data_IF_762758127124
#
_entry.id   IF_762758127124
#
_cell.length_a   1.000
_cell.length_b   1.000
_cell.length_c   1.000
_cell.angle_alpha   90.00
_cell.angle_beta   90.00
_cell.angle_gamma   90.00
#
_symmetry.space_group_name_H-M   'P 1'
#
loop_
_entity.id
_entity.type
_entity.pdbx_description
1 polymer ?
#
# COMPACT_ATOMS: atom_id res chain seq x y z
N UNK A 1 1.71 15.95 12.53
CA UNK A 1 1.38 15.35 12.34
C UNK A 1 2.32 13.86 12.84
N UNK A 2 2.29 12.75 13.56
CA UNK A 2 3.59 11.97 13.30
C UNK A 2 3.08 11.71 12.15
N UNK A 3 4.24 11.50 11.44
CA UNK A 3 5.09 11.13 10.41
C UNK A 3 4.27 9.34 10.02
N UNK A 4 4.05 9.15 8.92
CA UNK A 4 3.52 7.75 8.21
C UNK A 4 4.31 6.65 8.69
N UNK A 5 4.95 6.31 10.20
CA UNK A 5 5.48 5.16 10.12
C UNK A 5 5.66 4.12 9.61
N UNK A 6 4.52 3.22 9.46
CA UNK A 6 4.25 2.55 8.36
C UNK A 6 4.51 2.33 7.10
N UNK A 7 4.19 3.22 6.60
CA UNK A 7 4.82 3.14 4.86
C UNK A 7 6.27 3.18 5.02
N UNK A 8 6.74 3.97 5.91
CA UNK A 8 8.38 4.21 6.41
C UNK A 8 9.32 2.72 6.52
N UNK A 9 8.40 1.86 6.80
CA UNK A 9 8.60 0.57 7.62
C UNK A 9 8.74 -0.42 6.42
N UNK A 10 8.00 0.11 5.31
CA UNK A 10 8.08 -0.52 3.89
C UNK A 10 8.44 -0.06 2.28
N UNK A 11 9.66 0.36 2.91
CA UNK A 11 10.48 0.96 1.54
C UNK A 11 10.03 0.60 0.46
N UNK A 12 9.79 -1.04 0.26
CA UNK A 12 9.32 -0.70 -1.54
C UNK A 12 8.05 -0.63 -2.13
N UNK A 13 7.05 -0.46 -0.64
CA UNK A 13 5.59 0.04 -1.08
C UNK A 13 5.36 1.60 -1.26
N UNK A 14 6.36 1.97 -0.55
CA UNK A 14 6.62 4.04 -1.04
C UNK A 14 7.16 4.24 -2.58
N UNK A 15 7.77 2.92 -3.57
CA UNK A 15 7.85 2.83 -4.59
C UNK A 15 7.70 3.37 -5.86
N UNK A 16 8.05 3.48 -6.61
CA UNK A 16 7.59 3.65 -8.45
C UNK A 16 7.92 2.39 -8.78
N UNK A 17 7.33 2.00 -9.53
CA UNK A 17 7.98 0.86 -10.53
C UNK A 17 8.39 1.03 -11.29
N UNK A 18 9.80 0.55 -12.18
CA UNK A 18 10.47 1.02 -13.69
C UNK A 18 11.15 0.12 -14.05
N UNK A 19 10.49 -0.38 -14.94
CA UNK A 19 10.98 -1.59 -15.91
C UNK A 19 11.27 -2.99 -14.93
N UNK A 20 12.48 -3.17 -14.65
CA UNK A 20 12.24 -4.43 -14.13
C UNK A 20 13.28 -3.81 -11.81
N UNK A 21 12.43 -2.31 -11.92
CA UNK A 21 12.85 -1.96 -10.65
C UNK A 21 12.23 -0.90 -10.30
N UNK A 22 12.20 -1.07 -8.83
CA UNK A 22 11.71 0.28 -7.91
C UNK A 22 12.65 1.34 -7.98
N UNK A 23 11.93 2.39 -8.06
CA UNK A 23 12.56 3.90 -7.71
C UNK A 23 12.06 4.15 -6.50
N UNK A 24 12.94 3.77 -4.81
CA UNK A 24 11.85 4.13 -3.90
C UNK A 24 12.68 5.50 -3.81
N UNK A 25 13.64 6.61 -4.38
CA UNK A 25 14.15 8.00 -4.12
C UNK A 25 12.59 8.92 -3.93
N UNK A 26 12.23 8.51 -5.63
CA UNK A 26 11.37 9.27 -5.92
C UNK A 26 9.75 9.28 -5.48
N UNK A 27 9.26 8.10 -4.67
CA UNK A 27 8.32 8.02 -4.59
C UNK A 27 7.44 8.15 -3.46
N UNK A 28 6.36 7.74 -3.40
CA UNK A 28 4.97 7.86 -2.37
C UNK A 28 4.03 6.91 -2.34
N UNK A 29 3.39 6.89 -1.35
CA UNK A 29 1.98 6.07 -1.72
C UNK A 29 1.05 7.00 -1.88
N UNK A 30 -0.04 6.82 -3.54
CA UNK A 30 -0.85 7.18 -3.49
C UNK A 30 -2.35 7.14 -2.95
N UNK A 31 -2.58 8.09 -2.04
CA UNK A 31 -3.97 8.02 -1.07
C UNK A 31 -5.20 8.89 -1.93
N UNK A 32 -6.12 8.40 -2.22
CA UNK A 32 -6.89 8.63 -2.41
C UNK A 32 -8.69 8.72 -1.59
N UNK A 33 -9.20 10.22 -2.02
CA UNK A 33 -10.27 10.50 -0.52
C UNK A 33 -11.47 10.52 -1.36
N UNK A 34 -12.52 9.49 -1.40
CA UNK A 34 -13.34 10.05 -2.06
C UNK A 34 -14.95 9.70 -1.35
N UNK A 35 -15.68 10.32 -1.51
CA UNK A 35 -17.44 10.67 -1.10
C UNK A 35 -18.28 9.91 -1.89
N UNK A 36 -18.67 8.81 -1.25
CA UNK A 36 -19.90 8.08 -2.11
C UNK A 36 -20.89 8.51 -1.44
N UNK A 37 -21.98 8.82 -3.06
CA UNK A 37 -23.28 9.47 -2.42
C UNK A 37 -24.37 8.38 -2.39
N UNK A 38 -24.07 7.32 -1.24
CA UNK A 38 -25.48 6.16 -1.29
C UNK A 38 -24.84 5.73 0.44
N UNK A 39 -25.37 4.71 0.58
CA UNK A 39 -25.74 4.22 2.11
C UNK A 39 -24.37 2.75 2.02
N UNK A 40 -23.63 2.53 2.94
CA UNK A 40 -22.96 1.13 2.73
C UNK A 40 -23.57 0.12 2.59
N UNK A 41 -25.04 -0.28 2.96
CA UNK A 41 -25.57 -1.18 2.72
C UNK A 41 -26.53 -1.13 1.71
N UNK A 42 -26.49 0.08 0.61
CA UNK A 42 -27.48 -0.15 -0.77
C UNK A 42 -26.21 -1.23 -2.11
N UNK A 43 -24.77 -1.05 -1.58
CA UNK A 43 -24.09 -1.45 -2.43
C UNK A 43 -23.22 -2.93 -1.54
N UNK A 44 -23.50 -3.34 -0.48
CA UNK A 44 -23.72 -4.37 -0.09
C UNK A 44 -24.74 -5.39 -0.09
N UNK A 45 -26.05 -5.48 -0.80
CA UNK A 45 -27.31 -5.65 -0.57
C UNK A 45 -26.98 -6.71 -2.52
N UNK A 46 -26.58 -5.96 -3.28
CA UNK A 46 -26.08 -6.32 -4.78
C UNK A 46 -24.77 -6.41 -4.91
N UNK A 47 -23.84 -7.38 -4.48
CA UNK A 47 -22.64 -7.38 -5.19
C UNK A 47 -21.95 -7.44 -6.11
N UNK A 48 -21.46 -6.30 -6.96
CA UNK A 48 -20.72 -6.53 -8.27
C UNK A 48 -19.42 -5.84 -8.22
N UNK A 49 -18.94 -7.40 -8.30
CA UNK A 49 -17.35 -7.18 -8.30
C UNK A 49 -16.26 -5.79 -9.36
N UNK A 50 -17.05 -5.69 -10.32
CA UNK A 50 -16.72 -4.79 -11.71
C UNK A 50 -16.69 -3.53 -11.08
N UNK A 51 -18.06 -3.69 -10.50
CA UNK A 51 -18.41 -1.86 -9.81
C UNK A 51 -17.57 -1.59 -8.71
N UNK A 52 -17.08 -2.48 -8.10
CA UNK A 52 -16.58 -2.64 -7.16
C UNK A 52 -15.05 -1.97 -7.21
N UNK A 53 -13.94 -2.37 -8.26
CA UNK A 53 -13.26 -2.53 -8.58
C UNK A 53 -13.19 -1.27 -9.19
N UNK A 54 -14.34 -0.73 -10.33
CA UNK A 54 -14.06 0.65 -10.98
C UNK A 54 -13.99 1.88 -10.10
N UNK A 55 -15.21 1.07 -8.77
CA UNK A 55 -15.33 2.54 -7.93
C UNK A 55 -14.37 2.86 -6.48
N UNK A 56 -14.15 1.60 -6.31
CA UNK A 56 -13.42 2.05 -4.94
C UNK A 56 -11.84 1.52 -4.69
N UNK A 57 -11.50 0.97 -5.83
CA UNK A 57 -10.08 0.97 -6.12
C UNK A 57 -9.28 2.25 -7.03
N UNK A 58 -8.41 2.32 -6.46
CA UNK A 58 -7.61 3.20 -7.23
C UNK A 58 -7.07 2.97 -8.68
N UNK A 59 -7.97 3.65 -10.06
CA UNK A 59 -7.94 2.81 -11.19
C UNK A 59 -6.54 3.78 -11.66
N UNK A 60 -5.99 5.05 -12.08
CA UNK A 60 -4.70 5.15 -12.25
C UNK A 60 -3.50 5.81 -10.95
N UNK A 61 -3.06 4.48 -11.25
CA UNK A 61 -1.51 4.55 -10.11
C UNK A 61 -0.79 4.65 -10.59
N UNK A 62 -0.28 5.71 -11.78
CA UNK A 62 0.91 6.10 -12.27
C UNK A 62 1.93 4.73 -12.01
N UNK A 63 2.19 4.07 -11.98
CA UNK A 63 3.21 3.21 -11.70
C UNK A 63 3.39 2.82 -10.31
N UNK A 64 2.86 3.42 -9.21
CA UNK A 64 2.83 3.39 -7.87
C UNK A 64 2.69 1.87 -7.56
N UNK A 65 4.13 1.75 -6.58
CA UNK A 65 3.65 0.17 -6.08
C UNK A 65 2.30 -0.27 -4.87
N UNK A 66 2.50 1.10 -4.32
CA UNK A 66 1.20 0.78 -3.48
C UNK A 66 -0.18 2.33 -3.58
N UNK A 67 -1.27 1.79 -3.79
CA UNK A 67 -2.41 2.94 -3.87
C UNK A 67 -3.29 2.41 -2.59
N UNK A 68 -3.86 3.04 -2.14
CA UNK A 68 -4.83 3.38 -0.82
C UNK A 68 -6.12 4.26 -1.55
N UNK A 69 -6.80 3.98 -1.49
CA UNK A 69 -8.54 4.44 -1.76
C UNK A 69 -9.48 4.47 -0.11
N UNK A 70 -9.48 5.77 0.13
CA UNK A 70 -10.32 5.67 1.11
C UNK A 70 -12.02 5.94 0.66
N UNK A 71 -12.91 5.92 0.68
CA UNK A 71 -14.36 5.76 0.46
C UNK A 71 -15.37 6.15 1.66
N UNK A 72 -16.03 7.36 1.28
CA UNK A 72 -16.71 7.72 2.81
C UNK A 72 -18.21 7.41 2.12
N UNK A 73 -19.03 6.90 2.56
CA UNK A 73 -20.29 6.64 2.38
C UNK A 73 -21.57 8.18 3.27
N UNK A 74 -22.20 8.09 2.72
CA UNK A 74 -23.64 8.86 3.18
C UNK A 74 -23.97 8.91 5.06
N UNK A 75 -24.06 7.32 5.34
CA UNK A 75 -23.88 6.56 6.38
C UNK A 75 -23.31 6.81 7.23
N UNK A 76 -21.64 7.54 7.14
CA UNK A 76 -21.04 7.14 7.96
C UNK A 76 -20.19 5.30 7.40
N UNK A 77 -20.82 5.10 6.91
CA UNK A 77 -19.60 3.72 6.43
C UNK A 77 -18.53 4.03 5.76
N UNK A 78 -17.30 3.12 5.73
CA UNK A 78 -16.44 3.38 5.05
C UNK A 78 -15.76 2.27 4.06
N UNK A 79 -15.46 2.25 2.89
CA UNK A 79 -15.29 1.15 2.03
C UNK A 79 -13.28 1.57 2.17
N UNK A 80 -11.99 0.41 2.26
CA UNK A 80 -10.96 1.28 2.00
C UNK A 80 -10.32 0.14 0.87
N UNK A 81 -10.00 0.62 -0.55
CA UNK A 81 -9.13 0.34 -1.25
C UNK A 81 -7.94 0.05 -1.38
N UNK A 82 -7.44 -1.49 -1.38
CA UNK A 82 -5.67 -1.50 -1.21
C UNK A 82 -5.40 -1.83 -3.12
N UNK A 83 -4.45 -1.25 -3.35
CA UNK A 83 -4.18 -1.95 -5.10
C UNK A 83 -2.21 -1.73 -4.39
N UNK A 84 -2.30 -2.71 -4.82
CA UNK A 84 -0.62 -3.58 -4.83
C UNK A 84 -0.02 -3.65 -5.73
N UNK A 85 1.22 -3.81 -6.51
CA UNK A 85 1.78 -4.42 -7.43
C UNK A 85 2.25 -5.79 -7.21
N UNK A 86 1.72 -6.56 -7.92
CA UNK A 86 1.37 -7.87 -7.99
C UNK A 86 3.25 -8.62 -8.17
N UNK A 87 3.96 -7.71 -8.79
CA UNK A 87 5.62 -7.73 -9.34
C UNK A 87 6.20 -7.73 -7.98
N UNK A 88 5.57 -6.61 -6.84
CA UNK A 88 6.61 -6.77 -5.48
C UNK A 88 6.05 -7.36 -4.94
N UNK A 89 4.64 -7.51 -4.25
CA UNK A 89 4.06 -8.34 -3.25
C UNK A 89 3.09 -9.76 -3.83
N UNK A 90 3.27 -10.96 -3.44
CA UNK A 90 2.02 -11.75 -3.62
C UNK A 90 1.18 -11.68 -2.25
N UNK A 91 -0.30 -12.33 -2.17
CA UNK A 91 -1.34 -12.35 -1.42
C UNK A 91 -1.03 -12.49 0.07
N UNK A 92 0.04 -13.20 0.07
CA UNK A 92 0.36 -13.48 2.01
C UNK A 92 1.14 -12.03 2.34
N UNK A 93 1.65 -12.00 1.29
CA UNK A 93 2.85 -9.76 1.39
C UNK A 93 1.74 -8.88 1.72
N UNK A 94 0.60 -9.16 0.75
CA UNK A 94 -0.55 -7.96 1.20
C UNK A 94 -1.58 -7.97 1.99
N UNK A 95 -1.68 -9.40 2.91
CA UNK A 95 -2.32 -9.93 3.70
C UNK A 95 -1.08 -8.68 5.46
N UNK A 96 -0.45 -9.38 5.42
CA UNK A 96 0.71 -8.54 6.00
C UNK A 96 0.60 -7.47 6.55
N UNK A 97 0.82 -7.00 5.33
CA UNK A 97 0.88 -5.27 4.96
C UNK A 97 -0.43 -4.83 5.31
N UNK A 98 -1.66 -5.17 5.12
CA UNK A 98 -2.71 -4.79 6.08
C UNK A 98 -3.06 -5.43 7.23
N UNK A 99 -2.72 -6.33 7.31
CA UNK A 99 -2.69 -6.63 9.76
C UNK A 99 -1.34 -5.61 10.06
N UNK A 100 -0.72 -5.66 9.51
CA UNK A 100 0.27 -4.44 10.36
C UNK A 100 -0.04 -3.09 10.21
N UNK A 101 -0.45 -2.86 9.04
CA UNK A 101 -1.50 -0.94 8.82
C UNK A 101 -2.08 -1.15 10.03
N UNK A 102 -3.23 -1.89 10.15
CA UNK A 102 -4.32 -1.60 11.14
C UNK A 102 -3.93 -1.84 12.65
N UNK A 103 -2.96 -3.06 13.07
CA UNK A 103 -2.24 -3.04 14.23
C UNK A 103 -1.60 -1.86 14.31
N UNK A 104 -0.99 -1.07 13.95
CA UNK A 104 -0.32 0.49 14.34
C UNK A 104 -1.03 1.77 14.33
N UNK A 105 -2.22 1.59 13.50
CA UNK A 105 -3.04 2.30 13.35
C UNK A 105 -4.11 2.54 15.02
N UNK A 106 -4.05 1.11 15.44
CA UNK A 106 -4.71 0.82 16.68
C UNK A 106 -3.96 1.60 17.90
N UNK A 107 -2.71 0.88 17.96
CA UNK A 107 -1.82 0.96 18.91
C UNK A 107 -0.89 2.46 18.90
N UNK A 108 -1.47 3.67 18.04
CA UNK A 108 -1.17 4.96 18.00
C UNK A 108 0.72 5.04 17.72
N UNK A 109 0.69 4.58 16.64
CA UNK A 109 2.45 4.54 16.05
C UNK A 109 3.20 3.67 16.82
N UNK A 110 2.73 3.11 17.38
CA UNK A 110 4.05 1.81 18.54
C UNK A 110 4.16 0.48 17.41
N UNK A 111 5.69 0.87 17.30
CA UNK A 111 6.31 -0.68 16.10
C UNK A 111 5.60 -1.74 16.94
N UNK A 112 5.53 -2.85 15.62
CA UNK A 112 5.82 -4.17 15.90
C UNK A 112 7.10 -4.58 15.49
N UNK A 113 7.91 -5.15 16.13
CA UNK A 113 9.46 -5.42 15.65
C UNK A 113 9.93 -6.49 15.23
N UNK A 114 8.88 -6.99 14.60
CA UNK A 114 8.58 -8.05 13.85
C UNK A 114 8.09 -8.74 12.91
N UNK A 115 8.85 -7.77 11.42
CA UNK A 115 8.54 -7.87 9.67
C UNK A 115 8.57 -9.42 9.08
N UNK A 116 7.69 -10.18 9.44
CA UNK A 116 7.52 -11.27 8.34
C UNK A 116 7.80 -10.87 7.47
N UNK A 117 7.52 -9.76 6.82
CA UNK A 117 6.80 -9.09 5.28
C UNK A 117 8.02 -8.96 4.60
N UNK A 118 9.33 -9.03 4.91
CA UNK A 118 11.05 -8.49 3.99
C UNK A 118 11.04 -10.34 3.45
N UNK A 119 10.28 -11.60 4.28
CA UNK A 119 10.47 -12.74 4.12
C UNK A 119 9.61 -13.11 2.69
N UNK A 120 8.25 -12.31 2.47
CA UNK A 120 7.53 -12.37 1.53
C UNK A 120 7.58 -11.44 0.29
N UNK A 121 8.24 -10.85 0.34
CA UNK A 121 8.34 -9.87 -1.14
C UNK A 121 9.78 -10.70 -1.89
N UNK A 122 8.77 -10.63 -3.17
CA UNK A 122 9.37 -11.17 -4.25
C UNK A 122 10.80 -10.46 -4.99
N UNK A 123 11.18 -10.09 -3.93
CA UNK A 123 12.49 -8.68 -4.57
C UNK A 123 13.55 -9.45 -4.35
N UNK A 124 14.51 -9.56 -5.55
CA UNK A 124 15.77 -9.89 -5.83
C UNK A 124 16.55 -8.80 -5.18
N UNK A 125 17.03 -8.05 -4.07
CA UNK A 125 17.63 -7.33 -3.77
C UNK A 125 18.98 -7.40 -4.39
N UNK A 126 18.79 -6.78 -5.55
CA UNK A 126 20.16 -5.84 -6.24
C UNK A 126 21.27 -5.43 -5.08
N UNK A 127 21.93 -5.91 -4.53
CA UNK A 127 23.35 -4.98 -3.62
C UNK A 127 23.60 -4.49 -4.81
N UNK A 128 23.56 -2.99 -4.69
CA UNK A 128 24.59 -2.44 -5.65
C UNK A 128 25.91 -2.08 -4.92
N UNK A 129 26.85 -3.22 -4.80
CA UNK A 129 27.97 -2.61 -4.07
C UNK A 129 28.60 -1.52 -4.47
N UNK A 130 28.37 0.25 -3.24
CA UNK A 130 29.08 0.68 -3.52
C UNK A 130 30.41 0.57 -3.09
N UNK A 131 31.56 -0.07 -4.31
CA UNK A 131 32.81 -0.22 -3.91
C UNK A 131 33.13 1.09 -3.06
N UNK A 132 34.15 0.63 -2.05
CA UNK A 132 34.86 1.80 -1.49
C UNK A 132 35.48 2.51 -2.33
N UNK A 133 35.85 3.74 -2.01
CA UNK A 133 37.35 4.64 -2.97
C UNK A 133 38.41 3.63 -1.53
N UNK A 134 39.06 3.34 -1.93
CA UNK A 134 40.60 2.88 -1.83
C UNK A 134 41.42 4.60 -1.73
N UNK A 135 42.07 4.69 -0.71
CA UNK A 135 43.06 5.56 -0.67
C UNK A 135 43.02 7.11 -1.20
N UNK A 136 43.13 8.15 -0.25
CA UNK A 136 44.60 8.81 0.13
C UNK A 136 44.38 9.40 1.31
#
# INVERSE_FOLDING_TARGET
>A
MPENIIVSCFKPLVGIVKDDSIDCKNGGVLFLEAQVNCNLSEILQNPNPDKFVNKYLPDDVNNSVLAIQLNLFKCGGIAIGVRISHRVADGSSIFTFIENWADTARNGGKYVEDFQFFKSLNIQQSESLSSAPTDI
#
